data_IF_493518110489
#
_entry.id   IF_493518110489
#
_cell.length_a   1.000
_cell.length_b   1.000
_cell.length_c   1.000
_cell.angle_alpha   90.00
_cell.angle_beta   90.00
_cell.angle_gamma   90.00
#
_symmetry.space_group_name_H-M   'P 1'
#
loop_
_entity.id
_entity.type
_entity.pdbx_description
1 polymer ?
#
# COMPACT_ATOMS: atom_id res chain seq x y z
N UNK A 1 5.90 14.70 26.46
CA UNK A 1 5.00 13.34 25.76
C UNK A 1 5.97 13.47 24.09
N UNK A 2 7.17 12.52 24.12
CA UNK A 2 8.10 12.90 22.89
C UNK A 2 6.55 12.46 21.52
N UNK A 3 6.08 12.88 20.74
CA UNK A 3 5.53 13.30 19.66
C UNK A 3 6.28 12.08 18.87
N UNK A 4 6.33 10.76 18.97
CA UNK A 4 6.85 9.31 17.83
C UNK A 4 7.16 10.31 16.64
N UNK A 5 8.41 10.69 15.80
CA UNK A 5 8.50 10.73 14.82
C UNK A 5 8.04 9.94 13.89
N UNK A 6 6.96 9.61 12.91
CA UNK A 6 6.82 8.78 12.07
C UNK A 6 7.60 8.17 11.16
N UNK A 7 8.50 7.50 11.04
CA UNK A 7 10.04 6.97 10.05
C UNK A 7 8.65 6.84 9.26
N UNK A 8 9.15 7.55 7.82
CA UNK A 8 8.37 7.56 6.68
C UNK A 8 8.94 5.50 6.42
N UNK A 9 8.71 4.59 6.25
CA UNK A 9 9.08 3.70 5.76
C UNK A 9 8.95 3.55 3.95
N UNK A 10 10.34 3.69 3.23
CA UNK A 10 10.08 3.65 2.07
C UNK A 10 10.44 2.22 1.51
N UNK A 11 9.43 1.92 0.52
CA UNK A 11 9.34 0.65 -0.21
C UNK A 11 9.50 0.62 -1.58
N UNK A 12 10.10 -0.18 -2.19
CA UNK A 12 10.26 -0.56 -3.45
C UNK A 12 9.69 -0.98 -4.37
N UNK A 13 8.94 -0.46 -5.90
CA UNK A 13 8.23 -1.10 -6.65
C UNK A 13 7.47 -3.03 -6.11
N UNK A 14 8.70 -3.47 -6.33
CA UNK A 14 8.91 -5.21 -6.45
C UNK A 14 8.32 -5.58 -4.97
N UNK A 15 8.39 -4.72 -3.89
CA UNK A 15 7.80 -4.92 -2.88
C UNK A 15 6.14 -4.88 -2.58
N UNK A 16 5.85 -3.58 -3.04
CA UNK A 16 4.48 -3.23 -3.29
C UNK A 16 3.68 -4.46 -4.39
N UNK A 17 4.48 -4.78 -4.91
CA UNK A 17 3.90 -5.92 -6.23
C UNK A 17 4.42 -6.97 -5.41
N UNK A 18 4.57 -7.55 -4.84
CA UNK A 18 4.74 -9.07 -3.73
C UNK A 18 3.71 -9.24 -2.57
N UNK A 19 3.60 -7.72 -2.10
CA UNK A 19 2.57 -7.80 -0.96
C UNK A 19 1.11 -7.64 -1.68
N UNK A 20 0.88 -6.82 -2.59
CA UNK A 20 -0.04 -6.72 -3.12
C UNK A 20 -0.60 -8.45 -3.75
N UNK A 21 0.05 -9.26 -3.80
CA UNK A 21 0.02 -10.14 -4.89
C UNK A 21 -0.06 -10.16 -6.60
N UNK A 22 0.73 -8.77 -7.25
CA UNK A 22 0.63 -7.97 -8.00
C UNK A 22 -0.51 -7.37 -8.34
N UNK A 23 -1.04 -6.97 -7.60
CA UNK A 23 -2.29 -5.91 -7.71
C UNK A 23 -3.35 -6.80 -8.18
N UNK A 24 -3.78 -8.23 -7.76
CA UNK A 24 -4.59 -8.80 -7.71
C UNK A 24 -5.87 -8.64 -7.71
N UNK A 25 -6.81 -8.90 -8.46
CA UNK A 25 -8.49 -8.36 -7.82
C UNK A 25 -8.91 -8.68 -6.94
N UNK A 26 -8.61 -9.79 -6.36
CA UNK A 26 -9.40 -10.59 -4.87
C UNK A 26 -8.47 -9.68 -4.53
N UNK A 27 -7.57 -9.24 -4.21
CA UNK A 27 -7.10 -8.32 -2.91
C UNK A 27 -7.80 -6.69 -2.71
N UNK A 28 -8.37 -6.34 -3.52
CA UNK A 28 -8.68 -4.95 -4.31
C UNK A 28 -9.93 -4.75 -2.86
N UNK A 29 -9.63 -3.84 -2.19
CA UNK A 29 -10.33 -3.44 -1.36
C UNK A 29 -11.81 -2.19 -1.62
N UNK A 30 -11.24 -1.47 -3.18
CA UNK A 30 -12.37 -1.02 -3.41
C UNK A 30 -11.56 0.44 -4.74
N UNK A 31 -12.21 0.93 -5.26
CA UNK A 31 -12.19 2.21 -6.37
C UNK A 31 -12.65 3.34 -5.60
N UNK A 32 -11.64 4.60 -6.69
CA UNK A 32 -12.58 5.88 -6.25
C UNK A 32 -12.30 6.55 -7.44
N UNK A 33 -12.52 7.86 -7.01
CA UNK A 33 -11.90 8.93 -8.00
C UNK A 33 -10.51 9.08 -8.13
N UNK A 34 -9.81 8.60 -7.47
CA UNK A 34 -8.04 8.82 -7.23
C UNK A 34 -7.09 7.36 -7.33
N UNK A 35 -8.05 6.63 -6.98
CA UNK A 35 -7.41 4.86 -7.96
C UNK A 35 -7.92 3.94 -6.89
N UNK A 36 -7.52 2.63 -7.34
CA UNK A 36 -7.41 1.14 -6.08
C UNK A 36 -6.95 1.20 -5.16
N UNK A 37 -7.41 0.19 -4.42
CA UNK A 37 -6.28 0.29 -3.26
C UNK A 37 -6.62 -1.53 -2.97
N UNK A 38 -6.02 -1.85 -3.02
CA UNK A 38 -5.56 -3.58 -2.10
C UNK A 38 -5.09 -3.37 -0.68
N UNK A 39 -5.09 -4.50 -0.22
CA UNK A 39 -4.80 -5.04 0.65
C UNK A 39 -3.69 -5.43 1.23
#
# INVERSE_FOLDING_TARGET
LRCLEKRKLCFSLKQINEATQNFDPANKIGEGGFGSVYK
#
